data_IF_919099266408
#
_entry.id   IF_919099266408
#
_cell.length_a   1.000
_cell.length_b   1.000
_cell.length_c   1.000
_cell.angle_alpha   90.00
_cell.angle_beta   90.00
_cell.angle_gamma   90.00
#
_symmetry.space_group_name_H-M   'P 1'
#
loop_
_entity.id
_entity.type
_entity.pdbx_description
1 polymer ?
#
# COMPACT_ATOMS: atom_id res chain seq x y z
N UNK A 1 15.62 -20.54 6.32
CA UNK A 1 16.09 -19.48 7.67
C UNK A 1 16.31 -18.07 6.93
N UNK A 2 17.52 -18.07 6.64
CA UNK A 2 18.25 -17.04 5.65
C UNK A 2 17.41 -16.15 4.91
N UNK A 3 16.75 -16.75 3.64
CA UNK A 3 15.77 -15.99 2.87
C UNK A 3 14.47 -15.45 3.36
N UNK A 4 13.88 -15.84 4.66
CA UNK A 4 12.98 -15.09 5.19
C UNK A 4 13.36 -14.03 5.60
N UNK A 5 14.68 -13.86 6.40
CA UNK A 5 14.90 -12.78 7.28
C UNK A 5 15.67 -11.95 5.92
N UNK A 6 16.25 -11.90 4.81
CA UNK A 6 16.77 -11.28 3.64
C UNK A 6 15.50 -10.21 3.13
N UNK A 7 14.42 -11.30 2.94
CA UNK A 7 13.11 -10.99 2.25
C UNK A 7 12.24 -10.16 3.47
N UNK A 8 12.37 -10.27 4.87
CA UNK A 8 11.46 -9.18 5.86
C UNK A 8 12.45 -8.12 6.31
N UNK A 9 13.83 -7.75 5.74
CA UNK A 9 15.29 -6.64 5.91
C UNK A 9 14.98 -5.92 4.39
N UNK A 10 14.10 -6.32 3.33
CA UNK A 10 14.14 -5.86 1.97
C UNK A 10 12.70 -5.15 1.77
N UNK A 11 11.77 -6.31 2.12
CA UNK A 11 10.45 -5.71 2.11
C UNK A 11 10.54 -4.70 3.77
N UNK A 12 10.47 -4.24 4.86
CA UNK A 12 11.09 -2.80 5.69
C UNK A 12 11.69 -1.91 4.70
N UNK A 13 12.44 -1.97 4.22
CA UNK A 13 13.34 -1.36 3.67
C UNK A 13 12.70 -0.61 2.60
N UNK A 14 11.97 -1.42 1.67
CA UNK A 14 10.48 -1.02 0.24
C UNK A 14 9.50 -0.42 0.85
N UNK A 15 8.92 -0.84 1.92
CA UNK A 15 7.77 -0.75 2.57
C UNK A 15 7.52 -0.14 3.58
N UNK A 16 8.08 0.74 4.58
CA UNK A 16 8.40 1.18 5.72
C UNK A 16 8.85 3.29 4.58
N UNK A 17 7.70 3.70 4.78
CA UNK A 17 7.49 5.03 4.45
C UNK A 17 8.65 5.93 5.29
N UNK A 18 8.92 5.44 6.14
CA UNK A 18 10.29 6.15 6.77
C UNK A 18 11.54 6.07 5.46
N UNK A 19 11.42 5.47 4.95
CA UNK A 19 12.68 5.77 3.76
C UNK A 19 12.58 6.47 2.93
N UNK A 20 10.77 6.79 2.56
CA UNK A 20 10.60 7.86 1.45
C UNK A 20 11.63 9.44 2.07
N UNK A 21 11.63 9.36 3.12
CA UNK A 21 12.34 10.80 3.62
C UNK A 21 14.23 10.54 3.61
N UNK A 22 14.60 9.02 3.49
CA UNK A 22 15.79 8.81 3.54
C UNK A 22 17.01 9.40 2.51
N UNK A 23 16.74 9.67 1.19
CA UNK A 23 17.46 10.58 0.83
C UNK A 23 18.55 11.32 0.79
N UNK A 24 18.84 11.62 2.40
CA UNK A 24 19.78 12.38 3.29
C UNK A 24 20.41 11.25 4.41
N UNK A 25 19.72 9.70 4.42
CA UNK A 25 20.28 8.83 5.44
C UNK A 25 21.67 9.27 5.37
N UNK A 26 22.87 9.56 5.96
CA UNK A 26 24.18 9.26 6.02
C UNK A 26 24.42 7.86 5.84
N UNK A 27 25.64 7.39 5.44
CA UNK A 27 25.90 5.98 5.07
C UNK A 27 26.25 5.40 6.49
N UNK A 28 26.72 6.35 7.57
CA UNK A 28 26.69 5.48 8.92
C UNK A 28 25.60 5.58 9.11
N UNK A 29 24.79 6.29 9.64
CA UNK A 29 23.17 5.92 10.33
C UNK A 29 22.63 5.03 9.77
N UNK A 30 22.62 4.95 8.48
CA UNK A 30 22.25 3.49 7.65
C UNK A 30 23.04 2.49 7.90
N UNK A 31 24.41 2.51 8.47
CA UNK A 31 25.29 1.37 8.22
C UNK A 31 25.09 0.75 10.60
N UNK A 32 24.81 1.80 10.94
CA UNK A 32 24.09 1.78 12.52
C UNK A 32 23.14 1.25 12.58
N UNK A 33 22.27 1.29 11.85
CA UNK A 33 20.72 1.04 11.81
C UNK A 33 20.77 -0.41 11.01
N UNK A 34 21.51 -1.06 10.37
CA UNK A 34 21.67 -2.32 9.93
C UNK A 34 21.93 -2.88 10.50
N UNK A 35 23.40 -2.42 11.84
CA UNK A 35 24.28 -3.15 12.92
C UNK A 35 22.76 -3.70 14.04
N UNK A 36 22.38 -2.56 14.29
CA UNK A 36 21.21 -2.96 14.92
C UNK A 36 20.14 -3.77 14.53
N UNK A 37 19.38 -3.67 13.97
CA UNK A 37 18.69 -5.19 12.56
C UNK A 37 19.20 -6.13 12.69
N UNK A 38 20.68 -6.48 12.07
CA UNK A 38 21.27 -7.41 12.21
C UNK A 38 21.69 -8.32 13.57
N UNK A 39 21.63 -7.51 14.96
CA UNK A 39 22.12 -7.97 15.96
C UNK A 39 20.38 -8.91 16.42
N UNK A 40 19.47 -7.79 16.16
CA UNK A 40 18.14 -8.03 16.32
C UNK A 40 17.60 -9.45 16.43
N UNK A 41 18.15 -9.84 14.39
CA UNK A 41 17.89 -10.99 13.94
C UNK A 41 18.54 -11.94 13.75
N UNK A 42 20.12 -12.06 14.71
CA UNK A 42 20.79 -12.80 15.31
C UNK A 42 22.09 -13.11 14.04
N UNK A 43 22.21 -12.01 13.07
CA UNK A 43 22.87 -12.06 12.27
C UNK A 43 24.39 -11.48 12.93
N UNK A 44 25.52 -12.47 13.24
CA UNK A 44 26.27 -12.39 13.97
C UNK A 44 27.85 -12.56 13.26
N UNK A 45 27.27 -13.29 11.74
CA UNK A 45 28.90 -13.25 11.12
C UNK A 45 29.04 -11.97 10.34
N UNK A 46 30.39 -11.19 10.54
CA UNK A 46 30.69 -10.20 9.79
C UNK A 46 30.37 -9.81 8.45
N UNK A 47 30.63 -10.98 7.87
CA UNK A 47 30.79 -11.36 6.69
C UNK A 47 29.35 -11.30 5.95
N UNK A 48 28.52 -11.86 6.57
CA UNK A 48 27.10 -11.59 6.43
C UNK A 48 26.84 -10.31 6.53
N UNK A 49 27.07 -9.38 7.88
CA UNK A 49 26.65 -8.03 7.67
C UNK A 49 26.99 -6.73 6.67
N UNK A 50 28.14 -7.33 6.43
CA UNK A 50 29.04 -6.87 5.35
C UNK A 50 28.74 -6.75 4.01
N UNK A 51 28.27 -8.13 3.40
CA UNK A 51 27.33 -8.39 2.33
C UNK A 51 26.03 -7.89 2.06
N UNK A 52 25.52 -7.96 3.24
CA UNK A 52 24.06 -7.07 3.66
C UNK A 52 23.69 -5.29 3.14
N UNK A 53 24.87 -4.77 3.86
CA UNK A 53 25.16 -3.76 3.41
C UNK A 53 25.30 -3.00 2.20
N UNK A 54 26.58 -3.80 1.70
CA UNK A 54 26.71 -3.93 0.15
C UNK A 54 25.27 -3.93 -0.60
N UNK A 55 24.53 -4.90 -0.29
CA UNK A 55 23.23 -5.04 -1.10
C UNK A 55 22.14 -3.67 -0.99
N UNK A 56 22.07 -3.69 0.40
CA UNK A 56 21.27 -2.39 0.74
C UNK A 56 21.46 -1.18 0.16
N UNK A 57 23.00 -0.65 0.15
CA UNK A 57 23.42 0.35 -0.67
C UNK A 57 23.00 0.39 -1.76
N UNK A 58 23.19 -0.59 -2.59
CA UNK A 58 23.04 -0.84 -4.14
C UNK A 58 21.89 -0.16 -4.13
N UNK A 59 20.63 -0.67 -3.68
CA UNK A 59 19.27 -1.27 -3.76
C UNK A 59 19.01 0.40 -3.43
N UNK A 60 19.55 1.18 -2.61
CA UNK A 60 19.12 2.67 -2.18
C UNK A 60 19.53 3.50 -3.56
N UNK A 61 21.57 3.12 -4.03
CA UNK A 61 21.62 4.03 -5.13
C UNK A 61 20.94 3.84 -6.04
N UNK A 62 20.61 2.72 -6.43
CA UNK A 62 19.34 2.28 -7.74
C UNK A 62 18.06 3.05 -7.51
N UNK A 63 17.35 3.12 -6.45
CA UNK A 63 16.47 3.80 -5.98
C UNK A 63 16.33 5.18 -6.61
N UNK A 64 17.67 6.15 -5.70
CA UNK A 64 18.33 7.92 -5.65
C UNK A 64 18.36 7.97 -7.36
N UNK A 65 18.88 7.03 -7.74
CA UNK A 65 18.95 7.55 -9.85
C UNK A 65 17.59 7.11 -10.80
N UNK A 66 16.64 6.09 -10.17
CA UNK A 66 15.56 6.18 -10.93
C UNK A 66 14.37 7.53 -10.04
N UNK A 67 14.78 7.69 -8.61
CA UNK A 67 13.70 8.96 -8.40
C UNK A 67 14.38 10.23 -9.33
N UNK A 68 15.81 10.61 -9.21
CA UNK A 68 16.13 11.45 -9.73
C UNK A 68 15.85 11.64 -11.42
N UNK A 69 16.00 10.30 -12.08
CA UNK A 69 15.61 10.25 -13.48
C UNK A 69 14.25 10.44 -13.60
N UNK A 70 13.09 10.60 -12.64
CA UNK A 70 11.98 10.64 -12.60
C UNK A 70 11.90 12.12 -12.88
N UNK A 71 12.09 12.65 -12.01
CA UNK A 71 12.06 14.44 -11.49
C UNK A 71 12.89 15.25 -12.42
N UNK A 72 14.21 14.40 -12.74
CA UNK A 72 15.11 15.22 -13.68
C UNK A 72 14.29 16.03 -14.88
N UNK A 73 13.42 15.52 -15.82
CA UNK A 73 12.62 16.63 -16.46
C UNK A 73 11.52 16.97 -16.04
N UNK A 74 10.65 16.55 -15.38
CA UNK A 74 9.85 17.92 -14.87
C UNK A 74 10.17 18.80 -13.87
N UNK A 75 11.35 19.08 -13.32
CA UNK A 75 12.22 19.58 -12.10
C UNK A 75 13.54 20.78 -12.88
N UNK A 76 13.56 20.45 -14.32
CA UNK A 76 14.68 20.92 -14.27
C UNK A 76 15.41 22.22 -14.14
N UNK A 77 14.41 23.00 -15.23
CA UNK A 77 14.76 24.40 -14.39
C UNK A 77 14.47 24.98 -12.74
N UNK A 78 13.66 24.36 -11.98
CA UNK A 78 13.39 24.22 -10.47
C UNK A 78 14.60 23.53 -9.76
N UNK A 79 15.67 23.01 -10.26
CA UNK A 79 16.73 22.08 -9.82
C UNK A 79 18.18 22.98 -10.54
N UNK A 80 18.23 23.78 -11.66
CA UNK A 80 18.85 24.67 -12.28
C UNK A 80 18.86 26.00 -11.11
N UNK A 81 17.97 26.31 -10.87
CA UNK A 81 17.52 27.54 -9.92
C UNK A 81 17.74 27.93 -8.43
N UNK A 82 17.48 26.55 -8.25
CA UNK A 82 17.33 26.26 -6.74
C UNK A 82 18.43 25.02 -6.32
N UNK A 83 18.80 24.74 -7.17
CA UNK A 83 19.99 23.17 -6.00
C UNK A 83 21.17 23.26 -7.26
N UNK A 84 21.61 24.74 -7.91
CA UNK A 84 22.75 24.27 -8.57
C UNK A 84 24.19 24.33 -7.86
N UNK A 85 24.16 24.15 -6.44
CA UNK A 85 25.04 24.27 -5.26
C UNK A 85 25.45 22.24 -5.48
N UNK A 86 24.00 21.78 -5.92
CA UNK A 86 24.19 20.72 -5.28
C UNK A 86 25.28 19.25 -6.06
N UNK A 87 26.00 18.60 -5.31
CA UNK A 87 27.26 18.02 -5.98
C UNK A 87 27.26 16.97 -6.65
N UNK A 88 26.03 15.98 -6.22
CA UNK A 88 25.27 14.58 -6.02
C UNK A 88 24.08 14.70 -6.18
N UNK A 89 23.60 13.73 -6.83
CA UNK A 89 22.05 12.76 -7.07
C UNK A 89 21.48 13.32 -5.74
N UNK A 90 22.24 12.57 -4.47
CA UNK A 90 20.81 12.83 -3.13
C UNK A 90 21.08 14.03 -2.62
N UNK A 91 21.87 15.20 -2.44
CA UNK A 91 21.89 16.15 -2.70
C UNK A 91 21.09 17.22 -3.57
N UNK A 92 21.25 16.55 -4.74
CA UNK A 92 20.04 17.85 -5.36
C UNK A 92 18.46 17.34 -5.19
N UNK A 93 18.07 15.98 -4.59
CA UNK A 93 16.57 15.09 -4.51
C UNK A 93 16.60 15.75 -3.54
N UNK A 94 17.59 16.01 -1.80
CA UNK A 94 17.20 16.52 -0.80
C UNK A 94 16.89 18.25 -0.92
N UNK A 95 17.65 19.07 -1.88
CA UNK A 95 17.93 20.37 -2.17
C UNK A 95 15.98 20.56 -2.61
N UNK A 96 15.66 19.99 -3.81
CA UNK A 96 14.59 20.10 -4.06
C UNK A 96 13.31 20.01 -3.37
N UNK A 97 13.74 18.82 -2.94
CA UNK A 97 12.58 18.26 -1.77
C UNK A 97 11.98 19.56 -0.66
N UNK A 98 13.52 20.08 -0.21
CA UNK A 98 13.42 21.14 0.84
C UNK A 98 12.69 22.88 0.47
N UNK A 99 12.76 22.89 -0.68
CA UNK A 99 12.53 23.73 -2.03
C UNK A 99 11.33 23.84 -2.44
N UNK A 100 10.40 22.78 -1.69
CA UNK A 100 9.50 22.45 -2.57
C UNK A 100 8.10 23.50 -2.75
N UNK A 101 7.74 24.13 -1.85
CA UNK A 101 7.10 25.91 -1.56
C UNK A 101 7.66 26.54 -3.10
N UNK A 102 8.73 26.57 -3.35
CA UNK A 102 9.21 27.39 -4.61
C UNK A 102 9.16 27.23 -5.95
N UNK A 103 8.77 25.50 -5.92
CA UNK A 103 9.41 24.83 -7.46
C UNK A 103 8.30 24.49 -8.18
N UNK A 104 8.60 24.67 -9.47
CA UNK A 104 6.99 24.98 -10.90
C UNK A 104 5.61 23.69 -10.17
N UNK A 105 4.66 24.05 -10.54
CA UNK A 105 3.26 23.21 -10.56
C UNK A 105 4.01 21.68 -11.15
N UNK A 106 4.36 21.94 -12.19
CA UNK A 106 4.80 20.37 -13.10
C UNK A 106 5.51 19.41 -12.03
N UNK A 107 6.84 20.31 -11.56
CA UNK A 107 7.72 19.96 -10.65
C UNK A 107 7.16 19.29 -9.36
N UNK A 108 6.15 20.36 -8.60
CA UNK A 108 5.53 19.68 -7.51
C UNK A 108 4.69 18.54 -7.41
N UNK A 109 3.73 18.34 -8.90
CA UNK A 109 3.18 17.51 -8.83
C UNK A 109 4.12 15.75 -9.08
N UNK A 110 5.37 15.91 -9.79
CA UNK A 110 6.50 15.16 -9.74
C UNK A 110 7.11 14.59 -8.28
N UNK A 111 7.56 16.03 -7.95
CA UNK A 111 7.72 15.31 -5.92
C UNK A 111 6.50 14.52 -5.24
N UNK A 112 5.67 15.53 -5.62
CA UNK A 112 4.15 14.76 -5.29
C UNK A 112 3.77 12.80 -5.64
N UNK A 113 4.16 12.48 -6.90
CA UNK A 113 4.57 11.26 -6.79
C UNK A 113 5.68 10.97 -6.12
N UNK A 114 6.94 10.82 -6.65
CA UNK A 114 8.07 10.02 -5.39
C UNK A 114 8.36 10.18 -4.45
N UNK A 115 8.11 11.19 -3.46
CA UNK A 115 7.64 11.90 -2.29
C UNK A 115 6.27 11.83 -1.47
N UNK A 116 5.56 11.94 -2.10
CA UNK A 116 3.95 12.14 -1.26
C UNK A 116 3.93 13.86 -1.11
N UNK A 117 2.62 13.94 -1.37
CA UNK A 117 1.69 15.52 -1.58
C UNK A 117 2.48 16.20 0.20
N UNK A 118 1.54 17.26 -0.20
CA UNK A 118 2.07 18.54 1.04
C UNK A 118 1.24 17.47 2.38
N UNK A 119 1.88 18.02 3.83
CA UNK A 119 0.85 17.26 4.63
C UNK A 119 -0.51 18.44 4.60
N UNK A 120 -1.86 17.78 4.62
CA UNK A 120 -2.70 18.66 4.95
C UNK A 120 -2.55 19.33 6.06
N UNK A 121 -2.70 20.93 5.54
CA UNK A 121 -2.58 21.57 7.32
C UNK A 121 -3.88 21.39 8.42
N UNK A 122 -5.38 21.14 7.65
CA UNK A 122 -6.84 20.99 8.12
C UNK A 122 -7.28 19.47 7.27
N UNK A 123 -7.90 19.35 8.51
CA UNK A 123 -9.01 18.01 7.90
C UNK A 123 -9.55 18.51 6.39
N UNK A 124 -9.92 17.83 4.61
CA UNK A 124 -9.68 17.90 3.78
C UNK A 124 -11.08 16.94 3.59
N UNK A 125 -12.09 17.13 2.79
CA UNK A 125 -13.26 16.05 2.35
C UNK A 125 -12.60 15.94 0.17
N UNK A 126 -12.02 15.05 0.70
CA UNK A 126 -11.78 14.31 -0.65
C UNK A 126 -13.02 13.00 -1.20
N UNK A 127 -13.61 13.29 -2.03
CA UNK A 127 -14.80 12.09 -2.74
C UNK A 127 -15.20 12.09 -1.32
N UNK A 128 -15.92 12.72 -0.64
CA UNK A 128 -16.80 12.51 0.47
C UNK A 128 -16.19 11.89 1.36
N UNK A 129 -14.80 11.66 1.24
CA UNK A 129 -13.72 11.05 2.52
C UNK A 129 -13.24 12.30 3.14
N UNK A 130 -13.44 12.06 4.52
CA UNK A 130 -13.07 13.27 5.69
C UNK A 130 -11.08 12.85 5.67
N UNK A 131 -10.25 13.42 5.07
CA UNK A 131 -8.71 13.08 5.51
C UNK A 131 -8.54 13.73 6.63
N UNK A 132 -7.76 13.27 7.64
CA UNK A 132 -7.36 14.24 8.70
C UNK A 132 -6.52 14.59 8.42
N UNK A 133 -5.91 15.98 9.38
CA UNK A 133 -5.10 16.68 9.26
C UNK A 133 -3.83 16.12 9.57
N UNK A 134 -2.67 16.40 8.35
CA UNK A 134 -1.31 15.79 8.36
C UNK A 134 -1.14 14.55 7.52
N UNK A 135 -2.77 13.80 7.26
CA UNK A 135 -2.76 13.11 5.46
C UNK A 135 -1.85 14.27 4.45
N UNK A 136 -1.51 13.20 3.48
CA UNK A 136 -1.11 13.43 2.15
C UNK A 136 -1.29 12.99 1.27
N UNK A 137 -1.52 13.49 0.23
CA UNK A 137 -2.26 12.65 -1.00
C UNK A 137 -0.95 12.48 -1.73
N UNK A 138 -1.02 11.40 -3.12
CA UNK A 138 0.07 10.97 -4.24
C UNK A 138 -1.24 10.80 -5.29
N UNK A 139 -0.48 11.11 -6.56
CA UNK A 139 -1.09 11.84 -7.84
C UNK A 139 -0.42 10.46 -8.58
N UNK A 140 -1.16 10.27 -9.48
CA UNK A 140 -0.92 9.78 -11.20
C UNK A 140 0.29 10.52 -11.97
N UNK A 141 1.20 10.54 -12.67
CA UNK A 141 1.99 11.55 -13.82
C UNK A 141 0.76 12.48 -14.25
N UNK A 142 -0.65 12.24 -14.21
CA UNK A 142 -1.58 13.38 -14.93
C UNK A 142 -1.72 14.35 -13.26
N UNK A 143 -1.23 14.56 -12.51
CA UNK A 143 -1.82 14.86 -11.42
C UNK A 143 -3.35 14.45 -10.65
N UNK A 144 -3.88 13.24 -11.26
CA UNK A 144 -5.31 12.48 -10.33
C UNK A 144 -4.52 12.21 -9.26
N UNK A 145 -5.64 12.65 -8.20
CA UNK A 145 -5.29 11.78 -6.96
C UNK A 145 -5.54 10.39 -6.76
N UNK A 146 -4.74 9.20 -6.55
CA UNK A 146 -4.50 8.01 -6.75
C UNK A 146 -5.22 7.38 -4.80
N UNK A 147 -4.43 8.42 -3.75
CA UNK A 147 -4.75 7.82 -2.51
C UNK A 147 -4.31 8.74 -1.76
N UNK A 148 -4.22 8.49 -0.51
CA UNK A 148 -3.79 9.59 0.59
C UNK A 148 -3.07 8.36 1.51
N UNK A 149 -2.21 8.86 2.09
CA UNK A 149 -1.34 8.65 3.41
C UNK A 149 -1.82 9.25 4.60
N UNK A 150 -2.87 8.71 5.30
CA UNK A 150 -3.93 8.91 6.57
C UNK A 150 -2.91 9.26 7.17
N UNK A 151 -2.94 10.38 8.41
CA UNK A 151 -2.26 10.51 9.23
C UNK A 151 -2.55 9.49 10.82
N UNK A 152 -3.80 9.78 10.92
CA UNK A 152 -4.46 8.84 11.97
C UNK A 152 -5.45 7.85 11.40
N UNK A 153 -6.33 7.01 12.14
CA UNK A 153 -7.12 6.12 11.66
C UNK A 153 -8.55 6.72 11.55
N UNK A 154 -9.22 6.60 11.01
CA UNK A 154 -10.37 7.62 10.57
C UNK A 154 -11.51 6.54 10.32
N UNK A 155 -13.09 6.96 10.21
CA UNK A 155 -14.34 6.24 9.86
C UNK A 155 -14.71 6.78 8.12
N UNK A 156 -15.24 5.74 7.78
CA UNK A 156 -15.88 6.15 6.37
C UNK A 156 -16.77 4.89 6.07
N UNK A 157 -18.27 5.73 6.31
CA UNK A 157 -19.76 4.65 6.04
C UNK A 157 -19.58 3.50 6.95
N UNK A 158 -19.27 4.06 9.09
CA UNK A 158 -19.13 3.13 9.36
C UNK A 158 -18.18 1.99 9.55
N UNK A 159 -17.04 2.39 8.85
CA UNK A 159 -15.71 1.77 8.48
C UNK A 159 -14.71 1.70 8.93
N UNK A 160 -13.87 1.27 9.74
CA UNK A 160 -12.96 2.12 10.83
C UNK A 160 -11.42 1.85 9.25
N UNK A 161 -11.06 2.74 9.15
CA UNK A 161 -9.65 2.43 8.24
C UNK A 161 -8.49 2.91 9.42
N UNK A 162 -7.44 1.52 9.45
CA UNK A 162 -6.02 2.46 9.70
C UNK A 162 -5.68 3.21 9.15
N UNK A 163 -4.79 3.92 9.97
CA UNK A 163 -3.51 5.16 9.63
C UNK A 163 -2.89 4.37 8.28
N UNK A 164 -2.32 5.13 7.19
CA UNK A 164 -0.98 4.74 6.18
C UNK A 164 -2.20 4.73 4.71
N UNK A 165 -1.76 3.59 4.04
CA UNK A 165 -1.99 3.80 2.70
C UNK A 165 -3.30 3.94 2.36
N UNK A 166 -4.00 4.42 1.59
CA UNK A 166 -5.50 4.24 1.05
C UNK A 166 -5.39 4.90 -0.24
N UNK A 167 -5.94 4.15 -0.85
CA UNK A 167 -6.42 4.11 -2.34
C UNK A 167 -7.89 4.48 -2.76
N UNK A 168 -7.38 5.60 -3.71
CA UNK A 168 -9.26 5.53 -3.93
C UNK A 168 -9.30 5.64 -5.80
N UNK A 169 -10.72 5.47 -5.91
CA UNK A 169 -11.61 5.65 -7.15
C UNK A 169 -12.05 6.72 -7.09
N UNK A 170 -12.46 6.97 -8.76
CA UNK A 170 -13.74 8.05 -8.82
C UNK A 170 -14.49 8.46 -7.71
N UNK A 171 -15.22 7.45 -6.78
CA UNK A 171 -16.33 7.63 -6.38
C UNK A 171 -16.12 7.56 -4.30
N UNK A 172 -14.61 7.17 -4.44
CA UNK A 172 -14.43 7.00 -2.57
C UNK A 172 -13.44 5.85 -2.89
N UNK A 173 -13.01 5.40 -2.18
CA UNK A 173 -12.03 4.66 -1.34
C UNK A 173 -12.24 3.29 -1.77
N UNK A 174 -10.87 2.94 -2.96
CA UNK A 174 -10.69 1.45 -3.41
C UNK A 174 -10.09 0.57 -2.67
N UNK A 175 -9.41 0.87 -1.69
CA UNK A 175 -8.40 -0.10 -0.76
C UNK A 175 -8.23 0.49 0.18
N UNK A 176 -8.35 0.29 1.58
CA UNK A 176 -7.83 0.71 2.50
C UNK A 176 -7.36 -0.66 3.58
N UNK A 177 -6.74 -0.56 5.04
CA UNK A 177 -6.51 -1.58 5.71
C UNK A 177 -7.39 -0.82 6.84
N UNK A 178 -8.01 -2.30 7.48
CA UNK A 178 -8.78 -2.21 8.13
C UNK A 178 -8.04 -2.48 9.95
N UNK A 179 -8.77 -1.54 10.81
CA UNK A 179 -8.03 -0.90 12.30
C UNK A 179 -8.11 -2.27 13.31
N UNK A 180 -9.34 -3.35 12.93
CA UNK A 180 -9.79 -4.64 13.47
C UNK A 180 -10.55 -5.75 12.39
N UNK A 181 -11.01 -6.69 12.95
CA UNK A 181 -11.92 -7.25 12.39
C UNK A 181 -13.20 -6.83 12.48
N UNK A 182 -14.12 -6.34 11.51
CA UNK A 182 -15.32 -5.81 11.49
C UNK A 182 -16.15 -6.18 10.49
N UNK A 183 -17.58 -5.95 11.31
CA UNK A 183 -18.45 -6.33 10.18
C UNK A 183 -18.93 -5.35 8.80
N UNK A 184 -18.79 -5.59 7.73
CA UNK A 184 -19.43 -4.75 6.65
C UNK A 184 -20.62 -5.56 5.89
N UNK A 185 -21.47 -4.74 5.89
CA UNK A 185 -23.01 -5.03 5.59
C UNK A 185 -23.13 -6.80 5.81
N UNK A 186 -23.11 -6.92 7.45
CA UNK A 186 -23.60 -8.55 8.05
C UNK A 186 -22.07 -9.05 7.50
N UNK A 187 -21.23 -8.76 7.09
CA UNK A 187 -19.77 -10.01 6.47
C UNK A 187 -18.67 -9.36 7.83
N UNK A 188 -18.42 -10.13 8.24
CA UNK A 188 -17.08 -10.44 8.91
C UNK A 188 -15.64 -10.41 8.28
N UNK A 189 -14.87 -9.25 8.19
CA UNK A 189 -13.96 -9.34 7.13
C UNK A 189 -12.42 -9.17 8.11
N UNK A 190 -11.45 -9.56 7.45
CA UNK A 190 -10.10 -9.77 8.85
C UNK A 190 -9.16 -8.72 8.48
N UNK A 191 -8.92 -8.29 9.81
CA UNK A 191 -7.63 -7.33 9.48
C UNK A 191 -6.62 -7.90 8.90
N UNK A 192 -6.29 -8.95 9.21
CA UNK A 192 -4.63 -9.46 8.52
C UNK A 192 -4.86 -9.92 7.18
N UNK A 193 -6.00 -9.82 6.73
CA UNK A 193 -5.96 -10.33 5.43
C UNK A 193 -5.98 -9.43 3.87
N UNK A 194 -6.25 -9.43 2.83
CA UNK A 194 -6.11 -8.99 1.53
C UNK A 194 -7.31 -8.08 1.10
N UNK A 195 -7.57 -6.84 1.76
CA UNK A 195 -8.63 -5.70 1.04
C UNK A 195 -9.19 -5.09 2.59
N UNK A 196 -10.29 -5.10 2.90
CA UNK A 196 -11.43 -4.92 1.73
C UNK A 196 -10.74 -3.56 0.18
N UNK A 197 -10.95 -4.29 -1.10
CA UNK A 197 -11.28 -3.43 -2.02
C UNK A 197 -12.68 -3.23 -2.07
N UNK A 198 -12.98 -2.09 -3.27
CA UNK A 198 -14.47 -1.57 -3.52
C UNK A 198 -14.30 -1.28 -4.72
N UNK A 199 -15.91 -1.69 -5.06
CA UNK A 199 -16.16 -0.97 -6.68
C UNK A 199 -16.17 0.47 -6.67
N UNK A 200 -17.00 0.89 -7.60
CA UNK A 200 -17.15 2.38 -7.84
C UNK A 200 -18.34 2.20 -7.56
N UNK A 201 -19.40 1.83 -7.08
CA UNK A 201 -20.51 1.73 -6.24
C UNK A 201 -20.48 1.97 -4.55
N UNK A 202 -18.61 1.61 -3.99
CA UNK A 202 -18.35 1.37 -2.86
C UNK A 202 -18.97 0.38 -2.03
N UNK A 203 -19.29 -0.64 -3.19
CA UNK A 203 -19.40 -2.31 -2.84
C UNK A 203 -18.35 -2.89 -2.33
N UNK A 204 -18.24 -4.19 -1.31
CA UNK A 204 -16.64 -5.00 -1.08
C UNK A 204 -16.88 -5.87 -2.63
N UNK A 205 -15.76 -5.29 -3.19
CA UNK A 205 -15.41 -6.57 -4.16
C UNK A 205 -14.35 -7.46 -4.04
N UNK A 206 -13.89 -7.92 -3.13
CA UNK A 206 -12.78 -8.61 -2.72
C UNK A 206 -12.33 -8.12 -0.88
N UNK A 207 -12.35 -9.33 -0.39
CA UNK A 207 -11.35 -9.15 0.93
C UNK A 207 -11.23 -10.85 1.63
N UNK A 208 -10.94 -11.31 2.34
CA UNK A 208 -10.32 -12.14 3.78
C UNK A 208 -11.70 -12.10 4.30
N UNK A 209 -12.10 -12.85 4.22
CA UNK A 209 -13.40 -13.32 5.51
C UNK A 209 -12.76 -13.63 7.35
N UNK A 210 -13.43 -13.54 7.97
CA UNK A 210 -12.51 -13.01 9.21
C UNK A 210 -13.29 -14.31 10.52
N UNK A 211 -14.16 -14.68 9.81
CA UNK A 211 -15.05 -16.05 10.17
C UNK A 211 -15.82 -17.15 8.81
N UNK A 212 -16.02 -18.27 9.18
CA UNK A 212 -16.71 -19.23 8.01
C UNK A 212 -17.98 -18.41 8.33
N UNK A 213 -18.50 -17.55 6.97
CA UNK A 213 -19.43 -16.99 6.93
C UNK A 213 -20.71 -17.40 5.39
N UNK A 214 -21.68 -17.64 6.25
CA UNK A 214 -22.72 -17.93 4.94
C UNK A 214 -23.63 -16.77 4.06
N UNK A 215 -23.37 -16.94 2.80
CA UNK A 215 -23.75 -15.67 1.98
C UNK A 215 -24.58 -16.89 0.65
N UNK A 216 -26.00 -16.48 0.77
CA UNK A 216 -26.70 -17.00 -0.14
C UNK A 216 -27.01 -18.49 -0.36
N UNK A 217 -26.17 -19.66 1.25
CA UNK A 217 -26.85 -20.74 1.58
C UNK A 217 -25.84 -21.28 1.38
N UNK A 218 -24.38 -20.76 0.95
CA UNK A 218 -22.90 -21.55 0.58
C UNK A 218 -22.45 -20.64 1.70
N UNK A 219 -21.59 -21.84 2.98
CA UNK A 219 -20.46 -21.58 3.93
C UNK A 219 -19.61 -21.31 3.34
N UNK A 220 -18.62 -20.29 3.23
CA UNK A 220 -17.22 -19.81 3.08
C UNK A 220 -16.34 -19.88 4.43
N UNK A 221 -15.08 -20.17 3.52
CA UNK A 221 -14.43 -20.82 5.18
C UNK A 221 -13.97 -19.37 5.22
N UNK A 222 -13.28 -19.10 6.18
CA UNK A 222 -12.35 -18.19 6.57
C UNK A 222 -11.07 -18.47 6.80
N UNK A 223 -10.47 -16.99 7.25
CA UNK A 223 -8.85 -16.92 6.24
C UNK A 223 -8.81 -17.05 4.74
N UNK A 224 -9.95 -16.94 4.25
CA UNK A 224 -9.99 -17.52 2.56
C UNK A 224 -10.45 -15.89 1.51
N UNK A 225 -10.43 -15.81 0.90
CA UNK A 225 -10.68 -14.64 -0.03
C UNK A 225 -11.92 -15.03 -0.36
N UNK A 226 -12.64 -14.04 -0.53
CA UNK A 226 -13.74 -13.88 -1.49
C UNK A 226 -14.47 -12.71 -2.46
N UNK A 227 -14.54 -12.87 -3.18
CA UNK A 227 -14.75 -12.17 -4.41
C UNK A 227 -16.46 -12.03 -4.86
N UNK A 228 -16.51 -10.80 -5.06
CA UNK A 228 -18.10 -10.24 -5.55
C UNK A 228 -18.20 -9.68 -6.88
N UNK A 229 -19.09 -9.89 -7.41
CA UNK A 229 -19.79 -9.25 -8.41
C UNK A 229 -20.54 -7.47 -7.98
N UNK A 230 -21.29 -8.19 -7.09
CA UNK A 230 -21.98 -6.92 -6.36
C UNK A 230 -22.70 -7.69 -5.02
N UNK A 231 -23.00 -7.03 -3.93
CA UNK A 231 -23.11 -7.51 -2.66
C UNK A 231 -24.31 -8.74 -2.96
N UNK A 232 -24.14 -9.64 -2.06
CA UNK A 232 -24.73 -11.18 -2.15
C UNK A 232 -24.24 -11.86 -3.52
N UNK A 233 -24.01 -11.20 -4.83
CA UNK A 233 -23.82 -12.11 -5.90
C UNK A 233 -22.01 -12.63 -5.80
N UNK A 234 -21.90 -13.57 -5.22
CA UNK A 234 -20.75 -14.12 -4.65
C UNK A 234 -19.54 -14.59 -6.79
N UNK A 235 -18.50 -14.14 -6.88
CA UNK A 235 -17.79 -14.10 -7.86
C UNK A 235 -17.02 -15.73 -7.42
N UNK A 236 -15.97 -15.81 -6.55
CA UNK A 236 -15.28 -16.66 -6.33
C UNK A 236 -15.16 -17.12 -5.04
N UNK A 237 -14.90 -18.10 -4.45
CA UNK A 237 -14.94 -18.10 -2.45
C UNK A 237 -14.44 -19.71 -2.25
N UNK A 238 -13.63 -19.62 -1.16
CA UNK A 238 -13.57 -21.11 -0.92
C UNK A 238 -14.82 -21.72 -0.03
N UNK A 239 -15.00 -22.85 -0.08
CA UNK A 239 -16.16 -23.72 0.92
C UNK A 239 -15.48 -24.01 2.34
N UNK A 240 -16.48 -23.71 2.98
CA UNK A 240 -15.91 -24.41 4.47
C UNK A 240 -16.36 -25.42 4.59
N UNK A 241 -17.55 -26.28 4.16
CA UNK A 241 -18.11 -27.25 4.23
C UNK A 241 -18.54 -28.19 2.91
N UNK A 242 -19.10 -29.29 2.92
CA UNK A 242 -19.02 -30.04 1.91
C UNK A 242 -20.08 -29.16 1.42
N UNK A 243 -20.90 -28.83 0.14
CA UNK A 243 -22.38 -28.36 -0.67
C UNK A 243 -22.57 -28.94 -2.00
N UNK A 244 -23.95 -28.96 -2.11
CA UNK A 244 -23.73 -29.01 -3.41
C UNK A 244 -24.82 -27.99 -3.51
N UNK A 245 -24.18 -27.45 -4.83
CA UNK A 245 -24.83 -25.92 -5.85
C UNK A 245 -24.98 -26.93 -7.14
N UNK A 246 -26.04 -26.83 -7.68
CA UNK A 246 -26.70 -26.79 -8.96
C UNK A 246 -26.16 -28.35 -9.63
N UNK A 247 -26.50 -29.23 -8.70
CA UNK A 247 -26.09 -30.67 -8.74
C UNK A 247 -24.88 -30.83 -8.52
N UNK A 248 -23.73 -30.47 -8.17
CA UNK A 248 -22.43 -30.85 -8.31
C UNK A 248 -22.37 -29.99 -6.19
N UNK A 249 -21.37 -31.50 -6.39
CA UNK A 249 -21.23 -31.61 -4.93
C UNK A 249 -19.13 -30.58 -4.31
N UNK A 250 -19.09 -30.36 -4.12
CA UNK A 250 -18.05 -29.23 -3.27
C UNK A 250 -17.48 -29.73 -2.36
N UNK A 251 -16.27 -30.30 -1.68
CA UNK A 251 -15.87 -30.68 -0.33
C UNK A 251 -15.02 -29.40 0.00
N UNK A 252 -14.95 -29.37 1.27
CA UNK A 252 -14.05 -28.15 1.84
C UNK A 252 -13.18 -27.88 1.39
N UNK A 253 -12.96 -26.47 1.73
CA UNK A 253 -11.95 -26.13 0.78
C UNK A 253 -11.18 -26.18 -0.42
N UNK A 254 -12.37 -26.51 -1.43
CA UNK A 254 -12.18 -26.37 -2.89
C UNK A 254 -12.95 -24.90 -3.16
N UNK A 255 -12.54 -24.23 -4.37
CA UNK A 255 -12.60 -22.94 -4.87
C UNK A 255 -13.39 -22.68 -5.79
N UNK A 256 -14.70 -22.47 -5.40
CA UNK A 256 -15.50 -22.09 -6.51
C UNK A 256 -15.78 -20.92 -7.36
N UNK A 257 -15.73 -20.79 -8.89
CA UNK A 257 -16.39 -19.64 -9.23
C UNK A 257 -17.89 -19.56 -10.32
N UNK A 258 -17.97 -18.40 -9.67
CA UNK A 258 -19.53 -18.42 -10.75
C UNK A 258 -19.15 -17.35 -11.59
N UNK A 259 -20.17 -17.45 -12.71
CA UNK A 259 -20.37 -16.56 -14.02
C UNK A 259 -21.26 -15.36 -13.66
N UNK A 260 -21.61 -14.66 -14.35
CA UNK A 260 -22.06 -13.27 -13.48
C UNK A 260 -23.70 -13.40 -13.52
N UNK A 261 -24.22 -14.70 -13.75
CA UNK A 261 -26.07 -15.42 -13.93
C UNK A 261 -25.66 -16.26 -13.04
N UNK A 262 -24.81 -16.65 -12.34
CA UNK A 262 -24.80 -17.63 -10.62
C UNK A 262 -24.78 -18.75 -11.01
N UNK A 263 -24.26 -19.29 -12.72
CA UNK A 263 -24.10 -20.64 -12.86
C UNK A 263 -22.54 -20.56 -12.74
N UNK A 264 -22.10 -21.97 -12.43
CA UNK A 264 -20.59 -22.50 -11.72
C UNK A 264 -19.91 -22.49 -13.30
N UNK A 265 -18.67 -22.43 -12.96
CA UNK A 265 -17.56 -22.09 -13.64
C UNK A 265 -16.63 -23.85 -13.90
N UNK A 266 -16.55 -24.60 -14.72
CA UNK A 266 -16.06 -25.75 -14.93
C UNK A 266 -14.80 -25.47 -15.25
N UNK A 267 -13.51 -25.71 -14.80
CA UNK A 267 -12.83 -25.58 -15.30
C UNK A 267 -11.94 -27.20 -15.65
#
# INVERSE_FOLDING_TARGET
MRAKLYIAIIFLLLFCNTLTSAFAVEEADLNKKLEELATQYGITDKEQLESLKIQVLSILKTRERFSFSTLNKPCRDDIERLCSDSGNISSTLMCIKDNREYVSESCENALGNEFGGNPLLHAEVYNGVEMPKGSYFFYNPNGKVLGVIASKNFEYKGINFKKGQIRFHDFGISVGQLVSDQYINGIKYSVDGIGPFFNKEGEIENATLAENSEIAGITYKADSQIQFYSIGKVKSGTVAKETTIQGQTFMPGELIWFKKNGEIRSF
#
